data_IF_322024799313
#
_entry.id   IF_322024799313
#
_cell.length_a   1.000
_cell.length_b   1.000
_cell.length_c   1.000
_cell.angle_alpha   90.00
_cell.angle_beta   90.00
_cell.angle_gamma   90.00
#
_symmetry.space_group_name_H-M   'P 1'
#
loop_
_entity.id
_entity.type
_entity.pdbx_description
1 polymer ?
#
# COMPACT_ATOMS: atom_id res chain seq x y z
N UNK A 1 12.01 -25.70 77.69
CA UNK A 1 12.38 -24.71 76.45
C UNK A 1 12.04 -24.88 75.28
N UNK A 2 12.80 -26.05 74.61
CA UNK A 2 12.60 -26.40 73.30
C UNK A 2 11.34 -26.42 72.66
N UNK A 3 10.89 -27.60 73.60
CA UNK A 3 9.58 -27.86 73.54
C UNK A 3 8.07 -27.05 73.32
N UNK A 4 8.41 -26.11 74.14
CA UNK A 4 7.53 -25.17 73.82
C UNK A 4 7.98 -24.16 72.96
N UNK A 5 8.96 -23.93 72.62
CA UNK A 5 9.28 -22.98 71.38
C UNK A 5 9.07 -23.63 69.84
N UNK A 6 8.96 -25.15 70.17
CA UNK A 6 8.78 -25.98 68.94
C UNK A 6 6.89 -26.43 68.76
N UNK A 7 6.44 -26.22 69.78
CA UNK A 7 4.64 -26.38 69.49
C UNK A 7 4.09 -24.84 68.54
N UNK A 8 4.92 -23.90 69.38
CA UNK A 8 4.42 -22.00 69.21
C UNK A 8 4.90 -22.18 67.65
N UNK A 9 6.14 -22.83 66.79
CA UNK A 9 6.42 -22.36 66.00
C UNK A 9 5.65 -23.44 65.20
N UNK A 10 4.94 -24.72 65.31
CA UNK A 10 4.21 -24.91 64.56
C UNK A 10 2.78 -24.75 64.65
N UNK A 11 2.04 -24.23 65.51
CA UNK A 11 0.82 -23.70 65.61
C UNK A 11 0.66 -21.91 64.59
N UNK A 12 1.65 -21.38 64.49
CA UNK A 12 1.86 -20.66 63.70
C UNK A 12 2.38 -20.57 62.06
N UNK A 13 3.15 -22.04 62.18
CA UNK A 13 3.10 -22.26 60.64
C UNK A 13 2.58 -22.53 59.29
N UNK A 14 1.08 -23.13 59.84
CA UNK A 14 -0.02 -23.34 59.26
C UNK A 14 -0.61 -22.00 58.67
N UNK A 15 -0.91 -21.29 59.89
CA UNK A 15 -1.42 -19.35 59.42
C UNK A 15 -0.64 -18.93 58.64
N UNK A 16 0.74 -18.84 58.83
CA UNK A 16 1.59 -18.06 58.01
C UNK A 16 1.80 -18.89 56.11
N UNK A 17 1.50 -20.43 56.12
CA UNK A 17 1.65 -20.67 54.99
C UNK A 17 0.03 -20.13 54.34
N UNK A 18 -0.89 -20.43 54.77
CA UNK A 18 -2.01 -20.10 54.34
C UNK A 18 -2.51 -18.39 53.95
N UNK A 19 -1.95 -17.79 54.76
CA UNK A 19 -1.85 -15.98 54.75
C UNK A 19 -0.84 -15.55 53.33
N UNK A 20 0.59 -16.26 52.80
CA UNK A 20 1.12 -16.83 51.63
C UNK A 20 0.36 -16.84 50.97
N UNK A 21 -0.06 -18.16 50.85
CA UNK A 21 -0.88 -18.53 49.61
C UNK A 21 -2.20 -17.87 49.14
N UNK A 22 -2.84 -16.94 50.33
CA UNK A 22 -3.97 -16.43 50.03
C UNK A 22 -3.48 -15.14 49.12
N UNK A 23 -1.66 -14.32 49.58
CA UNK A 23 -1.56 -13.48 49.03
C UNK A 23 -1.24 -13.38 47.43
N UNK A 24 -0.62 -14.63 47.38
CA UNK A 24 -0.03 -15.25 46.23
C UNK A 24 -1.08 -15.51 45.16
N UNK A 25 -2.29 -15.81 45.71
CA UNK A 25 -4.09 -16.02 44.86
C UNK A 25 -4.36 -14.76 44.69
N UNK A 26 -4.08 -13.50 45.17
CA UNK A 26 -4.75 -12.44 44.73
C UNK A 26 -3.38 -11.73 43.99
N UNK A 27 -2.53 -12.03 44.00
CA UNK A 27 -1.42 -11.13 43.14
C UNK A 27 -1.55 -12.02 41.77
N UNK A 28 -1.87 -13.44 41.82
CA UNK A 28 -1.89 -14.10 40.42
C UNK A 28 -3.24 -13.60 39.80
N UNK A 29 -4.19 -13.64 40.76
CA UNK A 29 -6.24 -13.30 40.30
C UNK A 29 -5.55 -11.73 39.60
N UNK A 30 -5.09 -10.99 40.21
CA UNK A 30 -4.51 -9.62 39.66
C UNK A 30 -3.90 -9.68 38.63
N UNK A 31 -2.92 -9.91 38.66
CA UNK A 31 -1.65 -10.50 37.06
C UNK A 31 -2.78 -11.06 36.29
N UNK A 32 -3.30 -12.30 36.46
CA UNK A 32 -4.67 -12.25 35.32
C UNK A 32 -6.14 -11.69 35.20
N UNK A 33 -6.44 -10.88 35.58
CA UNK A 33 -7.16 -9.59 35.48
C UNK A 33 -6.40 -8.93 34.64
N UNK A 34 -5.33 -8.12 35.13
CA UNK A 34 -4.63 -6.95 34.41
C UNK A 34 -4.13 -7.57 33.30
N UNK A 35 -3.77 -8.65 32.79
CA UNK A 35 -3.18 -9.14 31.36
C UNK A 35 -4.15 -9.44 30.88
N UNK A 36 -5.66 -10.15 31.39
CA UNK A 36 -7.14 -10.70 30.90
C UNK A 36 -7.44 -9.22 30.19
N UNK A 37 -7.72 -8.54 31.07
CA UNK A 37 -8.36 -6.85 30.89
C UNK A 37 -8.09 -5.72 30.12
N UNK A 38 -6.41 -6.28 29.60
CA UNK A 38 -5.76 -5.47 28.74
C UNK A 38 -5.46 -5.76 27.13
N UNK A 39 -5.68 -7.56 27.13
CA UNK A 39 -5.11 -8.24 25.44
C UNK A 39 -6.60 -8.75 25.01
N UNK A 40 -7.70 -8.54 25.43
CA UNK A 40 -8.65 -9.86 24.93
C UNK A 40 -10.34 -9.06 24.33
N UNK A 41 -10.20 -8.38 23.28
CA UNK A 41 -11.26 -8.30 22.86
C UNK A 41 -11.94 -9.11 21.80
N UNK A 42 -12.30 -9.94 22.73
CA UNK A 42 -12.93 -11.56 22.08
C UNK A 42 -14.30 -10.86 22.44
N UNK A 43 -15.14 -10.17 21.03
CA UNK A 43 -16.07 -10.44 20.43
C UNK A 43 -17.12 -10.98 21.31
N UNK A 44 -17.82 -10.78 22.06
CA UNK A 44 -19.13 -10.97 22.70
C UNK A 44 -19.90 -10.02 23.93
N UNK A 45 -20.33 -8.80 23.74
CA UNK A 45 -21.17 -8.50 24.50
C UNK A 45 -22.05 -7.79 24.17
N UNK A 46 -23.51 -7.63 23.97
CA UNK A 46 -24.10 -7.25 23.71
C UNK A 46 -25.19 -6.13 23.45
N UNK A 47 -25.59 -5.60 22.79
CA UNK A 47 -26.69 -4.12 22.72
C UNK A 47 -27.03 -3.65 24.34
N UNK A 48 -26.54 -2.02 24.28
CA UNK A 48 -26.76 -1.34 25.38
C UNK A 48 -25.82 -1.05 26.15
N UNK A 49 -25.34 0.05 25.98
CA UNK A 49 -24.52 0.86 27.34
C UNK A 49 -23.27 0.61 27.58
N UNK A 50 -22.28 1.06 26.52
CA UNK A 50 -21.23 1.82 26.88
C UNK A 50 -20.57 2.35 26.13
N UNK A 51 -20.94 3.74 25.03
CA UNK A 51 -19.95 4.67 24.79
C UNK A 51 -18.95 4.78 25.09
N UNK A 52 -18.06 3.68 25.37
CA UNK A 52 -16.77 4.19 26.37
C UNK A 52 -15.69 4.68 24.88
N UNK A 53 -15.94 6.24 24.76
CA UNK A 53 -15.41 7.06 23.84
C UNK A 53 -13.68 7.02 23.63
N UNK A 54 -13.30 5.92 22.72
CA UNK A 54 -12.13 5.57 22.03
C UNK A 54 -12.45 6.24 20.64
N UNK A 55 -12.99 7.08 20.27
CA UNK A 55 -13.44 7.17 18.58
C UNK A 55 -12.22 7.22 17.77
N UNK A 56 -11.54 5.98 17.09
CA UNK A 56 -10.92 6.18 16.62
C UNK A 56 -11.62 7.72 15.36
N UNK A 57 -9.95 8.15 15.14
CA UNK A 57 -10.33 10.30 14.58
C UNK A 57 -10.39 9.39 13.11
N UNK A 58 -11.54 10.07 12.77
CA UNK A 58 -11.76 9.56 11.04
C UNK A 58 -11.49 10.88 10.46
N UNK A 59 -10.66 10.53 9.86
CA UNK A 59 -9.79 11.68 8.46
C UNK A 59 -10.77 11.75 7.17
N UNK A 60 -10.64 12.50 6.56
CA UNK A 60 -11.51 13.11 5.35
C UNK A 60 -10.59 12.27 4.42
N UNK A 61 -11.21 11.73 3.40
CA UNK A 61 -10.25 11.29 1.91
C UNK A 61 -10.29 13.06 1.22
N UNK A 62 -9.12 13.60 0.77
CA UNK A 62 -8.79 14.17 -0.02
C UNK A 62 -8.65 13.49 -1.97
N UNK A 63 -8.99 14.08 -2.68
CA UNK A 63 -8.86 13.88 -3.91
C UNK A 63 -7.55 14.44 -4.27
N UNK A 64 -6.76 14.04 -5.00
CA UNK A 64 -5.83 14.85 -5.58
C UNK A 64 -5.30 14.22 -6.78
N UNK A 65 -5.12 14.90 -8.21
CA UNK A 65 -5.27 14.11 -9.39
C UNK A 65 -3.43 13.88 -9.68
N UNK A 66 -3.17 12.74 -9.71
CA UNK A 66 -1.70 12.18 -10.13
C UNK A 66 -1.61 12.09 -11.89
N UNK A 67 -0.66 13.00 -11.90
CA UNK A 67 -0.61 12.71 -13.69
C UNK A 67 0.43 11.87 -13.71
N UNK A 68 1.10 11.49 -13.01
CA UNK A 68 2.50 10.68 -13.44
C UNK A 68 2.23 8.77 -13.02
N UNK A 69 2.11 8.04 -13.76
CA UNK A 69 2.30 6.59 -13.28
C UNK A 69 3.38 5.87 -14.29
N UNK A 70 4.05 5.10 -13.11
CA UNK A 70 4.70 4.24 -13.33
C UNK A 70 5.02 3.04 -13.17
N UNK A 71 5.16 1.59 -14.42
CA UNK A 71 4.87 0.32 -13.64
C UNK A 71 6.16 -0.32 -14.20
N UNK A 72 6.15 -1.31 -13.90
CA UNK A 72 7.53 -2.55 -14.32
C UNK A 72 6.89 -3.66 -14.83
N UNK A 73 7.20 -3.64 -16.46
CA UNK A 73 6.77 -4.59 -17.43
C UNK A 73 6.74 -5.70 -17.22
N UNK A 74 7.82 -6.10 -16.85
CA UNK A 74 8.22 -7.45 -16.69
C UNK A 74 9.22 -7.88 -15.34
N UNK A 75 8.71 -7.63 -14.13
CA UNK A 75 9.66 -8.00 -12.96
C UNK A 75 10.86 -8.83 -13.29
N UNK A 76 10.31 -10.35 -13.39
CA UNK A 76 10.73 -11.60 -13.21
C UNK A 76 12.23 -11.52 -14.25
N UNK A 77 12.03 -11.15 -15.28
CA UNK A 77 13.04 -11.26 -16.32
C UNK A 77 14.51 -9.95 -16.32
N UNK A 78 14.47 -9.50 -15.67
CA UNK A 78 14.98 -7.99 -15.33
C UNK A 78 15.90 -8.27 -14.37
N UNK A 79 17.69 -8.06 -14.40
CA UNK A 79 18.53 -8.06 -14.09
C UNK A 79 19.55 -7.00 -14.65
N UNK A 80 20.69 -6.57 -13.93
CA UNK A 80 21.39 -5.58 -14.27
C UNK A 80 22.04 -5.85 -16.03
N UNK A 81 22.29 -7.16 -16.00
CA UNK A 81 22.64 -7.82 -17.24
C UNK A 81 21.84 -7.44 -18.78
N UNK A 82 20.56 -7.79 -17.97
CA UNK A 82 19.36 -7.96 -19.30
C UNK A 82 18.72 -6.53 -19.34
N UNK A 83 18.69 -5.42 -18.46
CA UNK A 83 17.92 -4.02 -18.19
C UNK A 83 17.22 -3.97 -17.78
N UNK A 84 15.92 -3.02 -17.59
CA UNK A 84 14.72 -3.05 -17.20
C UNK A 84 13.75 -2.66 -18.24
N UNK A 85 12.84 -2.45 -18.25
CA UNK A 85 11.63 -2.37 -19.35
C UNK A 85 10.37 -1.26 -18.26
N UNK A 86 9.95 -0.02 -17.91
CA UNK A 86 9.68 0.01 -17.96
C UNK A 86 8.09 0.63 -18.55
N UNK A 87 6.65 0.92 -17.90
CA UNK A 87 5.49 1.30 -18.81
C UNK A 87 5.17 2.99 -18.08
N UNK A 88 5.40 4.23 -18.17
CA UNK A 88 5.12 5.40 -17.87
C UNK A 88 3.81 5.24 -18.48
N UNK A 89 2.91 5.85 -17.72
CA UNK A 89 1.02 6.06 -17.78
C UNK A 89 0.78 7.49 -17.42
N UNK A 90 1.14 8.69 -18.49
CA UNK A 90 0.94 9.83 -17.56
C UNK A 90 -0.22 10.47 -18.87
N UNK A 91 -0.55 11.72 -17.56
CA UNK A 91 -1.45 12.13 -18.17
C UNK A 91 -1.63 13.37 -19.43
N UNK A 92 -0.24 14.02 -19.06
CA UNK A 92 0.23 14.78 -19.65
C UNK A 92 1.98 14.59 -20.65
N UNK A 93 2.09 15.40 -21.69
CA UNK A 93 3.76 15.56 -21.63
C UNK A 93 4.74 14.97 -20.39
N UNK A 94 5.39 14.21 -20.12
CA UNK A 94 6.18 13.99 -19.34
C UNK A 94 7.93 13.64 -19.58
N UNK A 95 8.36 14.05 -18.82
CA UNK A 95 10.43 13.48 -18.65
C UNK A 95 10.32 12.33 -17.93
N UNK A 96 10.50 11.35 -18.32
CA UNK A 96 11.07 10.17 -17.89
C UNK A 96 13.22 10.39 -17.34
N UNK A 97 13.61 10.34 -16.18
CA UNK A 97 14.94 10.57 -16.07
C UNK A 97 15.22 9.41 -15.00
N UNK A 98 15.91 8.32 -15.53
CA UNK A 98 16.37 7.10 -14.83
C UNK A 98 18.10 7.34 -14.48
N UNK A 99 18.15 7.31 -13.36
CA UNK A 99 19.54 7.65 -12.57
C UNK A 99 19.56 6.03 -11.94
N UNK A 100 20.91 5.72 -12.64
CA UNK A 100 21.65 4.05 -12.24
C UNK A 100 22.71 4.25 -10.75
N UNK A 101 22.64 3.71 -9.88
CA UNK A 101 23.18 3.55 -8.34
C UNK A 101 22.96 4.85 -7.67
N UNK A 102 22.27 5.42 -7.36
CA UNK A 102 21.85 6.59 -6.80
C UNK A 102 22.39 6.48 -5.37
N UNK A 103 23.33 6.92 -4.62
CA UNK A 103 23.06 7.11 -3.25
C UNK A 103 22.13 7.44 -2.18
N UNK A 104 21.98 6.11 -1.79
CA UNK A 104 20.78 6.12 -0.73
C UNK A 104 20.48 7.45 0.16
N UNK A 105 21.63 7.68 0.94
CA UNK A 105 21.73 9.07 2.03
C UNK A 105 21.18 10.37 1.13
N UNK A 106 21.82 10.35 -0.25
CA UNK A 106 21.39 11.82 -0.28
C UNK A 106 20.52 11.98 -1.32
N UNK A 107 19.62 10.42 -1.59
CA UNK A 107 18.07 10.70 -1.98
C UNK A 107 17.04 11.20 -0.75
N UNK A 108 17.56 10.72 0.20
CA UNK A 108 16.69 11.14 1.23
C UNK A 108 17.23 12.02 1.68
N UNK A 109 18.01 12.95 1.69
CA UNK A 109 18.61 14.70 2.13
C UNK A 109 17.87 15.75 1.03
N UNK A 110 17.92 14.76 -0.68
CA UNK A 110 16.95 15.34 -1.79
C UNK A 110 15.74 15.62 -1.47
N UNK A 111 15.12 14.56 -0.84
CA UNK A 111 14.16 14.48 -0.77
C UNK A 111 13.74 15.52 0.82
N UNK A 112 14.18 15.88 1.75
CA UNK A 112 14.30 16.27 2.72
C UNK A 112 14.37 18.05 2.07
N UNK A 113 15.06 18.48 1.47
CA UNK A 113 15.63 19.14 0.86
C UNK A 113 14.56 20.19 0.00
N UNK A 114 13.75 19.03 -0.65
CA UNK A 114 12.36 19.42 -1.19
C UNK A 114 11.56 19.86 0.05
N UNK A 115 11.11 19.29 0.72
CA UNK A 115 10.41 19.88 1.68
C UNK A 115 11.01 21.16 2.37
N UNK A 116 11.80 20.98 2.71
CA UNK A 116 12.14 22.75 3.24
C UNK A 116 13.45 23.59 2.60
N UNK A 117 13.54 23.77 1.98
CA UNK A 117 14.15 24.44 0.45
C UNK A 117 14.05 24.63 -0.88
N UNK A 118 13.98 24.20 -1.38
CA UNK A 118 14.12 24.09 -3.05
C UNK A 118 12.74 22.80 -3.58
N UNK A 119 12.13 23.05 -4.62
CA UNK A 119 11.34 22.04 -5.62
C UNK A 119 11.73 21.44 -6.57
N UNK A 120 11.94 20.19 -6.00
CA UNK A 120 12.01 19.18 -7.25
C UNK A 120 11.22 19.56 -8.77
N UNK A 121 11.28 20.17 -9.88
CA UNK A 121 10.29 20.56 -10.89
C UNK A 121 10.96 20.30 -12.04
N UNK A 122 12.24 19.90 -11.69
CA UNK A 122 13.15 19.53 -13.01
C UNK A 122 13.96 18.70 -12.70
N UNK A 123 14.41 17.61 -13.90
CA UNK A 123 15.51 16.70 -13.51
C UNK A 123 16.72 17.31 -12.98
N UNK A 124 17.59 18.23 -13.63
CA UNK A 124 18.33 19.37 -12.87
C UNK A 124 18.44 19.93 -11.46
N UNK A 125 16.89 20.04 -11.10
CA UNK A 125 16.94 20.41 -9.64
C UNK A 125 17.48 19.16 -8.69
N UNK A 126 16.83 17.79 -9.46
CA UNK A 126 17.07 16.54 -8.33
C UNK A 126 18.98 16.38 -8.75
N UNK A 127 19.36 16.63 -9.82
CA UNK A 127 20.67 16.24 -9.76
C UNK A 127 21.20 17.33 -9.10
N UNK A 128 21.46 18.62 -9.17
CA UNK A 128 22.21 19.30 -7.75
C UNK A 128 21.65 18.83 -6.18
N UNK A 129 20.72 18.56 -5.98
CA UNK A 129 20.37 17.81 -5.16
C UNK A 129 21.08 16.72 -4.42
N UNK A 130 21.44 15.42 -5.41
CA UNK A 130 21.56 14.43 -5.62
C UNK A 130 23.18 14.92 -5.62
N UNK A 131 23.61 16.22 -5.65
CA UNK A 131 25.43 16.11 -6.02
C UNK A 131 25.65 15.47 -7.07
N UNK A 132 25.08 15.57 -7.85
CA UNK A 132 25.57 14.17 -9.58
C UNK A 132 26.37 12.92 -8.67
N UNK A 133 25.88 12.80 -7.35
CA UNK A 133 26.12 11.10 -6.86
C UNK A 133 25.69 9.96 -7.57
N UNK A 134 25.77 10.19 -8.88
CA UNK A 134 24.94 8.90 -9.63
C UNK A 134 25.80 8.66 -10.64
N UNK A 135 25.87 6.76 -11.31
CA UNK A 135 26.49 6.77 -12.36
C UNK A 135 25.87 6.76 -13.30
N UNK A 136 25.28 6.44 -13.81
CA UNK A 136 24.48 7.29 -15.70
C UNK A 136 23.18 7.21 -15.39
N UNK A 137 22.95 7.71 -16.27
CA UNK A 137 21.73 8.95 -16.59
C UNK A 137 21.19 8.44 -18.32
N UNK A 138 19.81 8.05 -17.99
CA UNK A 138 19.30 8.05 -19.16
C UNK A 138 18.33 9.34 -19.21
N UNK A 139 17.36 9.69 -20.22
CA UNK A 139 15.90 10.44 -20.09
C UNK A 139 15.49 10.35 -21.70
N UNK A 140 14.13 10.06 -21.04
CA UNK A 140 13.33 9.70 -22.70
C UNK A 140 11.51 11.12 -22.44
N UNK A 141 11.78 11.08 -23.58
CA UNK A 141 10.36 11.94 -23.86
C UNK A 141 9.44 11.09 -23.80
N UNK A 142 7.72 11.52 -22.82
CA UNK A 142 6.77 10.73 -23.19
C UNK A 142 5.81 11.58 -22.89
N UNK A 143 5.21 10.95 -24.58
CA UNK A 143 3.62 11.35 -24.94
C UNK A 143 2.81 11.19 -23.75
N UNK A 144 1.68 12.21 -23.67
CA UNK A 144 0.64 12.15 -23.49
C UNK A 144 -0.37 10.49 -23.19
N UNK A 145 -0.59 10.23 -22.46
CA UNK A 145 -1.64 9.15 -22.58
C UNK A 145 -1.02 7.19 -23.80
N UNK A 146 0.59 7.80 -23.63
CA UNK A 146 1.26 6.69 -24.26
C UNK A 146 1.58 5.95 -23.56
N UNK A 147 1.55 4.78 -23.38
CA UNK A 147 2.18 3.63 -23.08
C UNK A 147 3.15 2.74 -23.28
N UNK A 148 3.79 3.04 -24.07
CA UNK A 148 4.69 2.58 -24.50
C UNK A 148 5.98 2.30 -23.52
N UNK A 149 6.69 0.79 -23.83
CA UNK A 149 7.38 0.08 -22.74
C UNK A 149 9.04 1.09 -23.22
N UNK A 150 9.24 1.59 -21.98
CA UNK A 150 10.76 2.10 -22.34
C UNK A 150 12.03 1.51 -21.62
N UNK A 151 12.72 1.01 -22.56
CA UNK A 151 14.29 0.13 -22.12
C UNK A 151 15.00 0.90 -21.83
N UNK A 152 15.45 0.79 -20.63
CA UNK A 152 16.63 1.29 -19.70
C UNK A 152 17.69 0.04 -19.43
N UNK A 153 19.09 0.47 -19.55
CA UNK A 153 20.22 -0.37 -19.01
C UNK A 153 21.52 0.41 -18.71
N UNK A 154 21.79 -0.48 -17.94
CA UNK A 154 23.33 0.53 -17.41
C UNK A 154 24.32 -0.02 -18.25
N UNK A 155 25.22 1.13 -18.68
CA UNK A 155 26.60 1.00 -19.59
C UNK A 155 27.32 -0.48 -19.05
N UNK A 156 28.37 -1.03 -19.99
CA UNK A 156 29.13 -1.99 -19.80
C UNK A 156 29.90 -1.41 -18.47
N UNK A 157 30.98 -0.74 -18.58
CA UNK A 157 31.33 -0.55 -18.27
C UNK A 157 30.34 0.30 -16.33
N UNK A 158 29.47 0.11 -16.03
CA UNK A 158 29.12 0.02 -14.80
C UNK A 158 28.11 -0.82 -14.05
N UNK A 159 28.23 -2.52 -15.24
CA UNK A 159 27.75 -3.42 -15.15
C UNK A 159 28.12 -4.49 -13.78
N UNK A 160 29.28 -3.79 -13.16
CA UNK A 160 30.85 -4.37 -12.38
C UNK A 160 30.50 -3.70 -10.95
N UNK A 161 29.54 -2.41 -10.92
CA UNK A 161 29.43 -1.59 -9.53
C UNK A 161 28.84 -2.20 -8.93
N UNK A 162 29.19 -2.30 -7.48
CA UNK A 162 28.81 -2.55 -6.32
C UNK A 162 27.86 -1.54 -5.36
N UNK A 163 26.70 -2.13 -5.77
CA UNK A 163 25.55 -1.20 -4.84
C UNK A 163 25.45 -1.40 -3.34
N UNK A 164 26.47 -2.17 -2.72
CA UNK A 164 26.67 -2.49 -1.20
C UNK A 164 25.65 -3.54 -0.90
N UNK A 165 26.44 -3.97 0.15
CA UNK A 165 25.08 -5.10 1.23
C UNK A 165 24.37 -4.43 1.45
N UNK A 166 23.04 -5.05 2.23
CA UNK A 166 21.86 -4.67 2.45
C UNK A 166 22.60 -4.58 4.07
N UNK A 167 21.66 -3.38 4.87
CA UNK A 167 21.08 -2.19 4.05
C UNK A 167 22.15 -1.30 2.83
N UNK A 168 21.57 -1.39 1.80
CA UNK A 168 22.46 -0.85 0.56
C UNK A 168 22.84 0.53 0.95
N UNK A 169 24.05 0.86 -0.13
CA UNK A 169 24.47 2.29 0.16
C UNK A 169 23.99 2.83 -1.15
N UNK A 170 23.56 1.67 -2.17
CA UNK A 170 23.27 2.63 -3.41
C UNK A 170 21.84 2.41 -3.85
N UNK A 171 21.23 2.70 -4.46
CA UNK A 171 19.94 2.32 -4.83
C UNK A 171 20.10 1.51 -6.52
N UNK A 172 20.21 0.90 -7.40
CA UNK A 172 20.36 0.03 -8.68
C UNK A 172 19.66 1.16 -9.61
N UNK A 173 18.28 1.78 -9.15
CA UNK A 173 17.56 2.55 -9.96
C UNK A 173 16.47 3.48 -9.34
N UNK A 174 17.04 4.64 -9.59
CA UNK A 174 15.83 5.74 -9.19
C UNK A 174 15.23 6.34 -10.53
N UNK A 175 13.82 6.27 -10.92
CA UNK A 175 13.34 6.95 -12.04
C UNK A 175 12.33 8.28 -11.41
N UNK A 176 12.63 9.47 -12.07
CA UNK A 176 12.16 10.91 -12.02
C UNK A 176 11.31 10.67 -13.19
N UNK A 177 9.71 11.04 -12.78
CA UNK A 177 9.01 12.03 -13.63
C UNK A 177 8.86 13.02 -13.48
N UNK A 178 8.99 14.08 -14.45
CA UNK A 178 7.74 15.30 -14.71
C UNK A 178 7.77 15.90 -15.36
N UNK A 179 6.67 16.78 -15.14
CA UNK A 179 6.07 17.77 -16.22
C UNK A 179 7.00 18.12 -17.73
N UNK A 180 6.63 17.74 -18.95
CA UNK A 180 7.82 18.20 -19.70
C UNK A 180 6.98 20.19 -19.71
N UNK A 181 6.23 20.41 -20.24
CA UNK A 181 5.44 21.54 -20.01
C UNK A 181 4.90 22.44 -18.89
N UNK A 182 5.87 23.47 -19.03
CA UNK A 182 5.36 24.86 -17.95
C UNK A 182 4.18 25.18 -17.45
N UNK A 183 3.11 25.46 -18.45
CA UNK A 183 2.20 25.80 -18.44
C UNK A 183 0.94 24.70 -17.67
N UNK A 184 1.56 23.43 -17.82
CA UNK A 184 1.01 22.07 -16.88
C UNK A 184 1.13 22.54 -15.27
N UNK A 185 2.37 22.72 -15.10
CA UNK A 185 2.70 23.13 -13.96
C UNK A 185 1.48 23.77 -12.76
N UNK A 186 0.75 24.13 -13.82
CA UNK A 186 -0.21 25.14 -12.90
C UNK A 186 -1.43 24.46 -12.37
N UNK A 187 -1.60 23.30 -13.30
CA UNK A 187 -2.30 23.14 -13.37
C UNK A 187 -2.92 20.96 -12.14
N UNK A 188 -1.70 20.93 -12.04
CA UNK A 188 -1.51 19.69 -10.70
C UNK A 188 -1.02 20.20 -9.19
N UNK A 189 -1.29 19.73 -8.46
CA UNK A 189 -0.26 19.98 -7.14
C UNK A 189 0.15 19.04 -6.82
N UNK A 190 1.12 17.80 -7.52
CA UNK A 190 1.87 16.87 -7.62
C UNK A 190 2.55 17.61 -8.97
N UNK A 191 4.31 18.01 -8.82
CA UNK A 191 5.02 18.30 -9.22
C UNK A 191 5.73 17.44 -10.13
N UNK A 192 6.10 16.10 -9.12
CA UNK A 192 7.42 15.25 -9.89
C UNK A 192 6.72 13.74 -8.64
N UNK A 193 7.04 12.53 -9.45
CA UNK A 193 6.96 11.44 -9.07
C UNK A 193 8.32 10.77 -9.13
N UNK A 194 9.02 10.27 -7.58
CA UNK A 194 9.98 9.95 -7.99
C UNK A 194 10.06 7.99 -7.39
N UNK A 195 10.28 7.18 -8.02
CA UNK A 195 10.22 5.71 -8.02
C UNK A 195 11.73 5.13 -7.93
N UNK A 196 11.83 4.45 -6.72
CA UNK A 196 13.02 3.79 -6.46
C UNK A 196 12.41 2.30 -6.49
N UNK A 197 13.46 1.94 -7.46
CA UNK A 197 13.29 0.29 -8.26
C UNK A 197 14.52 -0.62 -7.87
N UNK A 198 14.62 -1.45 -6.43
CA UNK A 198 15.78 -2.51 -6.95
C UNK A 198 15.70 -3.62 -7.97
N UNK A 199 16.65 -3.76 -9.12
CA UNK A 199 16.74 -4.43 -9.40
C UNK A 199 17.74 -5.68 -8.83
N UNK A 200 17.72 -6.96 -9.69
CA UNK A 200 18.54 -7.94 -9.34
C UNK A 200 19.88 -8.05 -9.56
N UNK A 201 20.09 -7.99 -8.95
CA UNK A 201 22.04 -8.19 -8.95
C UNK A 201 22.77 -9.45 -7.93
N UNK A 202 24.17 -9.88 -7.92
CA UNK A 202 24.98 -10.46 -7.16
C UNK A 202 24.73 -10.03 -6.09
N UNK A 203 24.81 -9.30 -5.37
CA UNK A 203 24.50 -9.19 -4.02
C UNK A 203 23.21 -9.37 -3.29
N UNK A 204 22.60 -9.26 -4.25
CA UNK A 204 20.85 -9.05 -3.65
C UNK A 204 19.91 -9.46 -4.80
N UNK A 205 19.66 -10.95 -4.81
CA UNK A 205 19.15 -11.97 -5.88
C UNK A 205 17.57 -11.68 -6.01
N UNK A 206 16.68 -10.84 -5.44
CA UNK A 206 15.26 -10.56 -5.27
C UNK A 206 14.89 -10.22 -6.59
N UNK A 207 13.73 -10.85 -6.51
CA UNK A 207 13.00 -10.10 -8.35
C UNK A 207 12.64 -8.94 -8.29
N UNK A 208 12.74 -8.30 -9.55
CA UNK A 208 12.67 -6.53 -9.38
C UNK A 208 11.38 -6.24 -8.66
N UNK A 209 11.48 -5.37 -8.20
CA UNK A 209 10.20 -4.78 -7.70
C UNK A 209 10.52 -2.93 -7.18
N UNK A 210 8.87 -2.37 -7.56
CA UNK A 210 8.83 -0.77 -6.60
C UNK A 210 9.05 -0.92 -5.32
N UNK A 211 10.10 -0.36 -4.89
CA UNK A 211 10.57 -0.17 -3.38
C UNK A 211 9.92 1.16 -2.89
N UNK A 212 9.73 1.94 -3.87
CA UNK A 212 9.12 3.33 -3.13
C UNK A 212 8.92 4.31 -3.81
N UNK A 213 7.44 4.98 -3.98
CA UNK A 213 7.06 6.22 -4.82
C UNK A 213 6.68 7.54 -4.45
N UNK A 214 7.55 7.92 -4.54
CA UNK A 214 7.26 9.11 -3.54
C UNK A 214 6.38 10.38 -4.76
N UNK A 215 5.76 10.69 -3.93
CA UNK A 215 4.89 12.15 -4.92
C UNK A 215 5.11 13.56 -4.23
N UNK A 216 5.86 14.36 -5.05
CA UNK A 216 6.63 15.89 -4.71
C UNK A 216 5.30 16.61 -4.87
N UNK A 217 5.26 17.28 -4.11
CA UNK A 217 4.16 18.23 -4.01
C UNK A 217 4.46 19.97 -4.30
N UNK A 218 4.13 20.87 -5.20
CA UNK A 218 4.36 21.94 -5.13
C UNK A 218 4.26 22.80 -3.61
N UNK A 219 3.62 22.57 -2.71
CA UNK A 219 3.74 23.22 -1.33
C UNK A 219 5.07 22.38 -1.41
N UNK A 220 5.72 21.40 -1.12
CA UNK A 220 6.72 21.03 -0.51
C UNK A 220 6.73 19.71 -0.20
N UNK A 221 5.68 19.49 0.42
CA UNK A 221 5.16 18.30 1.34
C UNK A 221 5.81 17.24 0.13
N UNK A 222 6.05 15.81 0.66
CA UNK A 222 6.28 14.62 0.09
C UNK A 222 5.60 13.97 0.62
N UNK A 223 4.77 12.44 -0.50
CA UNK A 223 3.94 11.70 0.11
C UNK A 223 4.67 10.34 -0.15
N UNK A 224 4.65 9.27 0.45
CA UNK A 224 5.35 7.70 -0.20
C UNK A 224 3.76 7.12 -0.61
N UNK A 225 3.51 6.49 -1.99
CA UNK A 225 2.62 6.14 -2.86
C UNK A 225 2.37 4.78 -2.03
N UNK A 226 1.02 4.45 -1.26
CA UNK A 226 0.84 3.43 -1.04
C UNK A 226 -0.19 2.48 -1.69
N UNK A 227 0.04 1.37 -2.07
CA UNK A 227 -1.41 0.46 -1.95
C UNK A 227 -2.30 0.13 -0.81
N UNK A 228 -3.66 0.05 -1.65
CA UNK A 228 -4.59 -0.32 -0.31
C UNK A 228 -4.84 -1.85 -0.21
N UNK A 229 -5.25 -3.07 0.78
CA UNK A 229 -5.71 -3.88 0.44
C UNK A 229 -6.58 -4.31 0.94
N UNK A 230 -7.26 -4.66 -0.35
CA UNK A 230 -8.67 -4.73 -0.79
C UNK A 230 -9.02 -6.53 -0.06
N UNK A 231 -10.12 -7.00 0.76
CA UNK A 231 -10.57 -8.55 0.99
C UNK A 231 -11.03 -9.25 -0.61
N UNK A 232 -10.36 -10.08 -1.14
CA UNK A 232 -10.91 -10.65 -2.22
C UNK A 232 -12.09 -11.34 -1.60
N UNK A 233 -13.06 -11.26 -2.81
CA UNK A 233 -14.23 -12.11 -3.05
C UNK A 233 -13.89 -13.22 -3.31
N UNK A 234 -14.28 -14.23 -2.88
CA UNK A 234 -14.30 -15.32 -3.12
C UNK A 234 -14.84 -16.07 -4.57
N UNK A 235 -15.27 -14.86 -5.45
CA UNK A 235 -15.45 -15.16 -6.67
C UNK A 235 -15.31 -14.89 -8.51
N UNK A 236 -14.01 -14.80 -7.88
CA UNK A 236 -13.13 -14.84 -9.26
C UNK A 236 -12.49 -15.95 -9.30
N UNK A 237 -12.81 -16.10 -10.26
CA UNK A 237 -11.73 -18.00 -10.56
C UNK A 237 -10.29 -17.79 -11.00
N UNK A 238 -10.20 -18.71 -9.35
CA UNK A 238 -8.50 -18.51 -9.37
C UNK A 238 -7.99 -19.61 -10.66
N UNK A 239 -7.34 -18.90 -11.56
CA UNK A 239 -6.96 -19.36 -12.55
C UNK A 239 -5.50 -19.37 -11.98
N UNK A 240 -5.26 -20.47 -11.08
CA UNK A 240 -4.26 -20.66 -10.76
C UNK A 240 -4.09 -22.01 -11.64
N UNK A 241 -3.13 -21.99 -12.91
CA UNK A 241 -2.68 -23.04 -13.56
C UNK A 241 -1.46 -23.39 -13.22
N UNK A 242 -0.95 -24.12 -12.53
CA UNK A 242 0.43 -24.34 -12.42
C UNK A 242 0.03 -25.88 -13.12
N UNK A 243 1.28 -26.63 -13.56
CA UNK A 243 1.46 -27.96 -14.42
C UNK A 243 0.96 -28.38 -15.91
N UNK A 244 1.55 -28.58 -16.46
CA UNK A 244 2.24 -29.64 -16.91
C UNK A 244 1.34 -30.22 -18.79
N UNK A 245 1.85 -30.37 -19.24
CA UNK A 245 2.32 -30.97 -20.70
C UNK A 245 1.57 -31.95 -21.42
N UNK A 246 1.54 -32.17 -22.54
CA UNK A 246 1.12 -33.02 -23.98
C UNK A 246 0.18 -32.93 -24.27
N UNK A 247 0.15 -32.28 -25.79
CA UNK A 247 -0.21 -32.97 -26.87
C UNK A 247 -1.51 -33.02 -27.69
N UNK A 248 -1.18 -33.17 -28.82
CA UNK A 248 -2.32 -33.07 -30.01
C UNK A 248 -3.62 -32.48 -30.71
N UNK A 249 -3.66 -32.12 -31.53
CA UNK A 249 -4.11 -31.76 -32.11
C UNK A 249 -5.80 -32.32 -32.33
N UNK A 250 -6.79 -31.20 -33.09
CA UNK A 250 -7.78 -31.64 -33.68
C UNK A 250 -8.73 -29.90 -34.28
N UNK A 251 -8.43 -29.96 -35.78
CA UNK A 251 -9.18 -28.38 -35.83
C UNK A 251 -10.46 -29.13 -36.67
N UNK A 252 -11.53 -27.76 -36.54
CA UNK A 252 -12.70 -27.81 -37.05
C UNK A 252 -14.10 -27.27 -36.35
N UNK A 253 -14.82 -25.98 -36.29
CA UNK A 253 -15.34 -25.84 -36.58
C UNK A 253 -15.57 -24.14 -36.32
N UNK A 254 -15.27 -23.07 -37.21
CA UNK A 254 -15.79 -21.97 -37.28
C UNK A 254 -16.55 -22.11 -38.39
N UNK A 255 -17.85 -22.00 -37.72
CA UNK A 255 -18.91 -21.29 -38.64
C UNK A 255 -20.07 -21.30 -37.93
N UNK A 256 -20.54 -20.54 -37.24
CA UNK A 256 -22.49 -19.76 -37.98
C UNK A 256 -22.92 -18.76 -37.21
N UNK A 257 -22.76 -17.12 -37.66
CA UNK A 257 -22.68 -15.90 -37.66
C UNK A 257 -24.67 -16.09 -36.85
N UNK A 258 -24.72 -15.52 -35.87
CA UNK A 258 -25.89 -14.25 -35.50
C UNK A 258 -25.49 -12.92 -34.73
N UNK A 259 -25.64 -11.88 -35.47
CA UNK A 259 -25.47 -10.66 -35.02
C UNK A 259 -26.37 -10.46 -34.46
N UNK A 260 -26.45 -9.52 -33.57
CA UNK A 260 -27.46 -8.34 -32.65
C UNK A 260 -27.60 -8.88 -30.86
N UNK A 261 -27.12 -8.04 -29.95
CA UNK A 261 -27.29 -6.71 -30.30
C UNK A 261 -25.76 -6.11 -29.02
N UNK A 262 -25.68 -5.09 -29.27
CA UNK A 262 -24.54 -4.15 -28.71
C UNK A 262 -25.07 -4.53 -27.02
N UNK A 263 -24.97 -5.13 -26.05
CA UNK A 263 -24.74 -4.30 -24.87
C UNK A 263 -23.19 -4.22 -24.41
N UNK A 264 -23.00 -3.19 -24.28
CA UNK A 264 -22.07 -1.97 -23.58
C UNK A 264 -22.05 -3.25 -22.43
N UNK A 265 -20.71 -3.79 -22.17
CA UNK A 265 -20.37 -4.34 -20.97
C UNK A 265 -20.26 -2.89 -20.05
N UNK A 266 -21.50 -2.49 -18.75
CA UNK A 266 -21.10 -2.11 -17.86
C UNK A 266 -20.45 -3.48 -17.13
N UNK A 267 -18.98 -2.34 -16.21
CA UNK A 267 -18.43 -3.04 -15.57
C UNK A 267 -19.25 -3.27 -14.31
N UNK A 268 -19.57 -4.71 -14.27
CA UNK A 268 -20.07 -4.42 -12.88
C UNK A 268 -19.62 -4.23 -11.45
N UNK A 269 -20.11 -3.29 -10.59
CA UNK A 269 -19.81 -3.15 -9.77
C UNK A 269 -20.00 -4.01 -8.85
N UNK A 270 -19.06 -5.27 -8.98
CA UNK A 270 -19.15 -6.26 -7.77
C UNK A 270 -18.11 -5.64 -6.73
N UNK A 271 -18.55 -4.88 -6.41
CA UNK A 271 -18.38 -4.08 -4.96
C UNK A 271 -17.70 -4.89 -4.10
N UNK A 272 -16.34 -5.02 -3.25
CA UNK A 272 -16.28 -6.52 -1.97
C UNK A 272 -16.97 -6.26 -0.87
N UNK A 273 -17.51 -7.59 -0.98
CA UNK A 273 -18.05 -7.71 0.32
C UNK A 273 -17.75 -7.58 1.69
N UNK A 274 -18.10 -6.56 2.78
CA UNK A 274 -17.26 -6.78 4.34
C UNK A 274 -17.02 -7.95 4.38
N UNK A 275 -15.93 -8.38 4.72
CA UNK A 275 -15.49 -9.98 5.80
C UNK A 275 -16.42 -10.08 7.37
N UNK A 276 -17.18 -9.00 7.64
CA UNK A 276 -17.56 -9.02 8.64
C UNK A 276 -19.22 -9.62 8.35
N UNK A 277 -19.80 -8.78 8.32
CA UNK A 277 -21.54 -9.31 7.71
C UNK A 277 -21.44 -9.80 6.27
N UNK A 278 -21.06 -10.14 5.28
CA UNK A 278 -20.92 -10.08 4.29
C UNK A 278 -22.79 -9.90 3.44
N UNK A 279 -23.00 -8.88 3.53
CA UNK A 279 -23.96 -8.36 3.02
C UNK A 279 -24.12 -6.50 2.66
N UNK A 280 -22.59 -5.72 3.22
CA UNK A 280 -22.51 -4.26 3.04
C UNK A 280 -21.18 -4.37 1.77
N UNK A 281 -21.15 -3.25 1.58
CA UNK A 281 -19.90 -3.15 0.39
C UNK A 281 -19.12 -2.71 1.25
N UNK A 282 -17.74 -3.13 0.83
CA UNK A 282 -16.68 -2.23 1.89
C UNK A 282 -16.42 -0.95 1.48
N UNK A 283 -16.19 0.24 2.64
CA UNK A 283 -16.52 1.64 1.86
C UNK A 283 -14.87 1.74 3.18
N UNK A 284 -14.51 0.93 3.94
CA UNK A 284 -13.28 1.55 4.75
C UNK A 284 -11.77 1.39 5.07
N UNK A 285 -11.05 2.40 4.97
CA UNK A 285 -10.03 1.83 5.03
C UNK A 285 -8.91 2.30 6.46
N UNK A 286 -8.56 1.08 7.08
CA UNK A 286 -7.91 1.06 8.36
C UNK A 286 -6.47 1.23 8.56
N UNK A 287 -6.13 2.66 9.07
CA UNK A 287 -5.00 3.26 9.73
C UNK A 287 -4.33 2.33 10.29
N UNK A 288 -3.25 1.49 10.58
CA UNK A 288 -1.91 2.27 9.65
C UNK A 288 -2.01 0.84 8.74
N UNK A 289 -2.75 -0.56 9.17
CA UNK A 289 -2.73 -1.47 7.95
C UNK A 289 -3.59 -1.54 6.51
N UNK A 290 -3.82 -0.60 6.47
CA UNK A 290 -4.73 -0.37 5.05
C UNK A 290 -5.39 -0.74 4.30
N UNK A 291 -5.81 -2.01 5.41
CA UNK A 291 -6.95 -3.35 4.86
C UNK A 291 -8.08 -2.03 4.67
N UNK A 292 -8.77 -2.59 3.54
CA UNK A 292 -10.28 -1.96 3.41
C UNK A 292 -11.20 -3.71 3.41
N UNK A 293 -12.10 -3.48 4.60
CA UNK A 293 -12.68 -5.61 4.46
C UNK A 293 -14.06 -4.80 5.47
N UNK A 294 -14.39 -3.58 5.39
CA UNK A 294 -15.62 -2.95 6.42
C UNK A 294 -16.56 -2.37 5.89
N UNK A 295 -17.95 -2.45 5.94
CA UNK A 295 -18.46 -1.57 5.79
C UNK A 295 -19.10 -0.42 6.73
N UNK A 296 -19.83 0.51 6.17
CA UNK A 296 -19.97 1.51 6.74
C UNK A 296 -20.74 1.10 8.42
N UNK A 297 -21.88 0.13 8.37
CA UNK A 297 -22.41 -0.49 9.30
C UNK A 297 -21.69 -1.64 10.42
N UNK A 298 -20.09 -2.12 9.79
CA UNK A 298 -19.42 -2.89 10.36
C UNK A 298 -18.31 -2.09 11.16
N UNK A 299 -17.77 -1.01 10.85
CA UNK A 299 -16.53 -0.56 11.09
C UNK A 299 -16.77 0.06 12.33
N UNK A 300 -17.71 0.61 13.12
CA UNK A 300 -17.90 0.78 14.08
C UNK A 300 -17.65 0.37 15.96
N UNK A 301 -18.08 -1.23 15.35
CA UNK A 301 -17.35 -2.14 16.24
C UNK A 301 -15.96 -2.70 16.59
N UNK A 302 -15.22 -2.30 15.39
CA UNK A 302 -13.95 -2.72 15.32
C UNK A 302 -13.12 -1.90 15.59
N UNK A 303 -12.25 -2.31 16.82
CA UNK A 303 -10.93 -1.34 17.41
C UNK A 303 -9.58 -2.04 16.50
N UNK A 304 -9.74 -3.01 16.13
CA UNK A 304 -8.67 -3.90 15.49
C UNK A 304 -8.88 -4.45 14.15
N UNK A 305 -8.31 -4.09 13.07
CA UNK A 305 -8.63 -4.88 11.78
C UNK A 305 -9.17 -6.27 11.71
N UNK A 306 -9.99 -6.97 11.33
CA UNK A 306 -10.72 -8.01 11.02
C UNK A 306 -9.11 -8.80 10.15
N UNK A 307 -8.63 -8.38 9.64
CA UNK A 307 -7.72 -9.06 8.95
C UNK A 307 -6.44 -9.25 8.97
N UNK A 308 -5.87 -8.44 10.30
CA UNK A 308 -4.38 -8.14 10.75
C UNK A 308 -4.29 -8.36 11.69
N UNK A 309 -5.18 -7.98 12.57
CA UNK A 309 -5.74 -7.69 14.09
C UNK A 309 -4.55 -6.47 14.62
N UNK A 310 -4.14 -5.66 13.75
CA UNK A 310 -3.70 -4.35 14.19
C UNK A 310 -4.60 -3.41 14.71
N UNK A 311 -4.17 -2.98 15.82
CA UNK A 311 -5.05 -1.78 15.92
C UNK A 311 -5.12 -0.42 15.26
N UNK A 312 -6.57 -0.21 15.23
CA UNK A 312 -7.30 1.00 13.81
C UNK A 312 -6.65 2.28 14.67
N UNK A 313 -5.68 3.04 14.07
CA UNK A 313 -5.63 4.37 15.05
C UNK A 313 -6.66 5.47 14.31
N UNK A 314 -6.56 5.53 13.04
CA UNK A 314 -7.24 6.41 12.13
C UNK A 314 -8.27 5.54 11.32
N UNK A 315 -9.06 6.14 10.60
CA UNK A 315 -9.86 5.46 9.39
C UNK A 315 -10.78 6.61 8.72
N UNK A 316 -10.39 6.17 7.35
CA UNK A 316 -11.83 6.93 6.29
C UNK A 316 -12.22 6.25 5.42
N UNK A 317 -13.24 6.47 4.56
CA UNK A 317 -14.16 6.26 3.78
C UNK A 317 -13.34 6.50 2.31
N UNK A 318 -13.95 5.17 1.35
CA UNK A 318 -13.14 5.59 0.17
C UNK A 318 -13.95 5.86 -0.78
N UNK A 319 -15.48 5.76 -0.49
CA UNK A 319 -16.53 6.37 -0.91
C UNK A 319 -17.15 7.72 -0.43
N UNK A 320 -17.41 8.67 -0.74
CA UNK A 320 -18.14 9.85 -0.04
C UNK A 320 -19.83 9.20 -0.62
N UNK A 321 -20.46 9.59 0.59
CA UNK A 321 -22.35 9.07 0.40
C UNK A 321 -22.37 10.70 -1.09
N UNK A 322 -22.36 11.87 -1.11
CA UNK A 322 -22.19 12.60 -1.93
C UNK A 322 -21.68 12.01 -3.45
N UNK A 323 -20.60 10.98 -3.84
CA UNK A 323 -20.67 10.36 -4.89
C UNK A 323 -21.86 9.74 -5.31
N UNK A 324 -21.98 8.64 -4.57
CA UNK A 324 -23.42 7.81 -4.66
C UNK A 324 -24.49 8.56 -5.06
N UNK A 325 -25.12 9.50 -4.44
CA UNK A 325 -25.85 10.37 -5.05
C UNK A 325 -25.88 11.32 -6.11
N UNK A 326 -24.97 11.36 -6.81
CA UNK A 326 -24.46 11.95 -8.31
C UNK A 326 -25.06 10.95 -9.25
N UNK A 327 -24.42 9.94 -8.88
CA UNK A 327 -25.44 8.89 -9.91
C UNK A 327 -26.40 8.21 -10.01
N UNK A 328 -27.14 8.50 -9.13
CA UNK A 328 -28.48 8.03 -8.69
C UNK A 328 -29.51 9.14 -9.67
N UNK A 329 -29.08 10.70 -9.71
CA UNK A 329 -29.63 11.31 -10.34
C UNK A 329 -29.04 11.64 -11.57
N UNK A 330 -29.08 10.94 -12.56
CA UNK A 330 -28.79 10.98 -14.15
C UNK A 330 -30.34 10.14 -14.45
N UNK A 331 -31.44 11.23 -14.82
CA UNK A 331 -32.62 10.78 -15.68
C UNK A 331 -32.44 11.09 -17.05
N UNK A 332 -32.79 9.34 -17.25
CA UNK A 332 -33.08 8.80 -18.50
C UNK A 332 -34.16 9.87 -19.36
N UNK A 333 -33.66 10.90 -20.02
CA UNK A 333 -33.91 11.43 -20.77
C UNK A 333 -33.76 11.06 -22.43
N UNK A 334 -34.13 9.63 -22.65
CA UNK A 334 -34.14 9.44 -24.19
C UNK A 334 -35.99 9.05 -24.50
N UNK A 335 -36.61 9.56 -24.85
CA UNK A 335 -37.81 9.23 -25.91
C UNK A 335 -39.17 10.18 -25.41
N UNK A 336 -39.36 11.00 -26.92
CA UNK A 336 -40.17 11.00 -27.53
C UNK A 336 -40.33 12.31 -27.99
N UNK A 337 -40.18 12.86 -29.21
CA UNK A 337 -40.22 13.47 -30.53
C UNK A 337 -41.34 12.80 -31.06
N UNK A 338 -42.82 13.12 -30.84
CA UNK A 338 -43.82 12.75 -31.88
C UNK A 338 -43.63 13.98 -33.16
#
# INVERSE_FOLDING_TARGET
>A
MAAVFLVTLYEYSPAFFITAVFVCFIVTTGLVLGWFGWDVPVVLRNSEETESSYRVSKKQMRQVKNPFGLEIAHPNTTSIATGIRLIPDCLENCILTCYWGCNVQKLHEALQKHAYCFRIKTPQALEDALYSKYLYREQYFIEKNNKEEKYCQLTENGKSFDFGTVPRTHYPLVALLTLADEENRELYDIVSLVSVIHIPDESYSLACRMLYQYLLMAQGQFYDLKQLFMSASSNSTASSKDLSSEDTSDRNLLEKLRLSEEELDLPEETGIDCVVCQNGTVNWVLLPCRHTCLCDGCVKYFQQCPMCRQFIQESFPLFSQTELAKDNFRPALAGRTS
#
